data_IF_201925329647
#
_entry.id   IF_201925329647
#
_cell.length_a   1.000
_cell.length_b   1.000
_cell.length_c   1.000
_cell.angle_alpha   90.00
_cell.angle_beta   90.00
_cell.angle_gamma   90.00
#
_symmetry.space_group_name_H-M   'P 1'
#
loop_
_entity.id
_entity.type
_entity.pdbx_description
1 polymer ?
#
# COMPACT_ATOMS: atom_id res chain seq x y z
N UNK A 1 44.39 -44.01 -6.13
CA UNK A 1 45.45 -43.07 -5.61
C UNK A 1 44.74 -41.79 -5.50
N UNK A 2 43.48 -41.48 -4.67
CA UNK A 2 43.02 -40.42 -5.71
C UNK A 2 41.91 -39.90 -4.37
N UNK A 3 41.66 -39.97 -3.23
CA UNK A 3 41.03 -39.05 -2.17
C UNK A 3 41.84 -38.46 -1.38
N UNK A 4 43.02 -38.92 -1.01
CA UNK A 4 44.02 -38.36 -0.35
C UNK A 4 44.39 -36.66 -0.67
N UNK A 5 44.07 -36.50 -2.15
CA UNK A 5 44.76 -34.88 -2.74
C UNK A 5 43.80 -33.99 -2.62
N UNK A 6 42.21 -34.56 -2.71
CA UNK A 6 40.66 -33.64 -2.67
C UNK A 6 40.44 -33.34 -1.05
N UNK A 7 40.98 -33.85 -0.06
CA UNK A 7 41.37 -33.41 1.39
C UNK A 7 41.64 -32.28 1.69
N UNK A 8 43.20 -32.33 0.90
CA UNK A 8 44.72 -31.35 1.34
C UNK A 8 44.40 -30.09 0.88
N UNK A 9 44.15 -30.11 -0.47
CA UNK A 9 43.05 -28.92 -1.07
C UNK A 9 41.64 -28.31 -0.84
N UNK A 10 40.70 -28.75 -0.01
CA UNK A 10 39.75 -28.07 0.63
C UNK A 10 40.55 -27.49 1.50
N UNK A 11 41.52 -27.79 2.39
CA UNK A 11 41.75 -27.58 3.77
C UNK A 11 42.84 -26.22 3.79
N UNK A 12 43.40 -26.45 2.67
CA UNK A 12 44.10 -24.99 2.22
C UNK A 12 43.43 -24.11 1.90
N UNK A 13 42.47 -24.14 0.81
CA UNK A 13 41.19 -23.04 0.55
C UNK A 13 40.58 -22.35 2.05
N UNK A 14 40.31 -23.18 2.70
CA UNK A 14 39.69 -23.07 3.96
C UNK A 14 40.50 -21.83 4.48
N UNK A 15 42.18 -22.46 4.78
CA UNK A 15 42.76 -21.61 6.20
C UNK A 15 42.99 -20.11 4.57
N UNK A 16 43.11 -20.30 3.84
CA UNK A 16 43.21 -19.10 2.61
C UNK A 16 42.33 -18.12 3.19
N UNK A 17 40.96 -18.39 3.30
CA UNK A 17 39.84 -17.53 3.20
C UNK A 17 39.67 -17.23 4.89
N UNK A 18 40.31 -17.68 5.95
CA UNK A 18 40.20 -17.61 6.96
C UNK A 18 41.00 -16.29 7.40
N UNK A 19 42.66 -16.71 6.31
CA UNK A 19 43.90 -15.57 6.22
C UNK A 19 43.15 -14.21 6.34
N UNK A 20 42.51 -14.18 4.99
CA UNK A 20 41.73 -13.30 3.88
C UNK A 20 40.69 -12.28 4.76
N UNK A 21 39.94 -13.47 5.26
CA UNK A 21 38.74 -12.42 6.83
C UNK A 21 39.48 -11.91 7.93
N UNK A 22 40.24 -12.62 8.15
CA UNK A 22 41.53 -11.89 9.45
C UNK A 22 41.81 -10.34 8.85
N UNK A 23 42.57 -10.61 7.90
CA UNK A 23 42.99 -9.06 7.13
C UNK A 23 42.11 -8.29 6.83
N UNK A 24 41.16 -8.47 6.46
CA UNK A 24 40.22 -7.36 6.45
C UNK A 24 39.50 -7.12 7.52
N UNK A 25 39.39 -7.78 8.68
CA UNK A 25 39.21 -7.03 10.20
C UNK A 25 40.03 -6.51 10.39
N UNK A 26 41.56 -6.74 10.72
CA UNK A 26 42.69 -5.88 10.60
C UNK A 26 42.61 -4.58 10.13
N UNK A 27 42.34 -4.56 8.53
CA UNK A 27 42.30 -2.95 8.17
C UNK A 27 41.26 -2.33 8.00
N UNK A 28 40.28 -3.04 8.98
CA UNK A 28 39.19 -2.12 9.01
C UNK A 28 39.40 -1.60 10.98
N UNK A 29 40.33 -2.32 11.34
CA UNK A 29 40.80 -1.33 12.70
C UNK A 29 41.92 -0.63 12.72
N UNK A 30 42.57 -0.41 11.37
CA UNK A 30 43.68 0.52 11.49
C UNK A 30 42.57 1.33 11.17
N UNK A 31 41.69 1.43 10.07
CA UNK A 31 40.83 2.48 9.53
C UNK A 31 40.32 3.65 10.77
N UNK A 32 40.32 3.00 11.77
CA UNK A 32 39.23 3.52 13.17
C UNK A 32 40.19 3.96 14.00
N UNK A 33 41.44 4.02 14.13
CA UNK A 33 42.68 4.70 14.84
C UNK A 33 43.12 5.79 14.07
N UNK A 34 43.26 6.05 12.75
CA UNK A 34 44.08 7.06 12.23
C UNK A 34 43.38 8.52 11.73
N UNK A 35 42.40 8.81 12.41
CA UNK A 35 41.77 10.22 12.71
C UNK A 35 42.54 10.62 14.10
N UNK A 36 43.66 10.97 14.63
CA UNK A 36 44.29 11.56 15.39
C UNK A 36 44.25 13.08 14.92
N UNK A 37 43.16 14.02 15.48
CA UNK A 37 42.58 15.41 15.37
C UNK A 37 44.44 15.94 15.37
N UNK A 38 45.18 16.81 14.60
CA UNK A 38 46.14 17.87 14.85
C UNK A 38 45.32 18.73 15.23
N UNK A 39 45.87 19.88 16.36
CA UNK A 39 45.68 20.66 16.60
C UNK A 39 46.31 21.90 16.21
N UNK A 40 45.72 22.62 14.83
CA UNK A 40 45.95 24.11 14.30
C UNK A 40 44.97 25.20 14.83
N UNK A 41 45.63 25.98 15.45
CA UNK A 41 44.71 27.23 16.47
C UNK A 41 44.71 28.44 15.61
N UNK A 42 43.75 27.88 14.47
CA UNK A 42 43.23 29.07 13.99
C UNK A 42 41.98 28.56 12.69
N UNK A 43 41.25 27.73 13.55
CA UNK A 43 39.65 28.15 12.98
C UNK A 43 38.62 28.71 14.01
N UNK A 44 37.76 29.37 13.35
CA UNK A 44 36.74 30.17 13.53
C UNK A 44 36.06 29.46 14.43
N UNK A 45 35.97 29.83 15.73
CA UNK A 45 34.50 28.67 16.82
C UNK A 45 33.30 29.30 16.54
N UNK A 46 33.05 28.33 15.23
CA UNK A 46 31.78 27.82 15.03
C UNK A 46 30.74 27.91 16.36
N UNK A 47 30.21 28.53 17.32
CA UNK A 47 29.91 27.72 18.34
C UNK A 47 28.83 26.82 17.83
N UNK A 48 28.55 25.76 17.94
CA UNK A 48 27.87 24.46 18.02
C UNK A 48 26.57 24.22 18.73
N UNK A 49 26.20 25.30 19.62
CA UNK A 49 24.92 25.73 20.73
C UNK A 49 23.72 26.59 19.72
N UNK A 50 24.22 26.55 18.00
CA UNK A 50 22.46 27.38 17.43
C UNK A 50 22.54 25.86 16.74
N UNK A 51 22.51 24.57 16.85
CA UNK A 51 21.97 23.28 16.77
C UNK A 51 20.87 22.42 17.55
N UNK A 52 20.84 23.63 18.38
CA UNK A 52 19.57 23.10 20.03
C UNK A 52 18.04 23.99 19.65
N UNK A 53 18.03 25.11 18.21
CA UNK A 53 17.40 26.01 18.29
C UNK A 53 16.42 25.44 16.38
N UNK A 54 15.94 24.49 16.02
CA UNK A 54 15.47 24.44 14.95
C UNK A 54 14.33 23.15 15.46
N UNK A 55 13.99 23.01 16.61
CA UNK A 55 12.74 22.31 16.88
C UNK A 55 11.80 22.64 17.58
N UNK A 56 11.85 23.84 17.39
CA UNK A 56 10.13 25.00 17.86
C UNK A 56 9.06 25.16 16.33
N UNK A 57 9.21 24.80 16.01
CA UNK A 57 8.09 24.76 14.30
C UNK A 57 7.85 23.63 13.45
N UNK A 58 6.68 23.53 13.56
CA UNK A 58 5.91 22.44 13.07
C UNK A 58 5.36 21.24 13.47
N UNK A 59 4.79 21.62 14.73
CA UNK A 59 4.05 20.62 15.54
C UNK A 59 2.47 20.39 14.00
N UNK A 60 2.91 19.98 13.10
CA UNK A 60 1.81 18.87 12.12
C UNK A 60 1.81 17.75 13.03
N UNK A 61 0.09 18.08 13.32
CA UNK A 61 -0.38 16.74 14.08
C UNK A 61 -1.48 16.37 13.39
N UNK A 62 -1.10 15.76 12.18
CA UNK A 62 -2.61 14.77 11.44
C UNK A 62 -3.71 14.27 12.23
N UNK A 63 -3.66 13.58 13.13
CA UNK A 63 -4.46 13.08 13.89
C UNK A 63 -5.63 13.98 14.28
N UNK A 64 -4.78 15.90 14.93
CA UNK A 64 -6.46 16.27 14.75
C UNK A 64 -7.46 17.02 13.60
N UNK A 65 -6.49 16.44 12.33
CA UNK A 65 -7.27 17.06 11.15
C UNK A 65 -8.85 16.13 10.97
N UNK A 66 -9.71 17.05 10.66
CA UNK A 66 -11.26 16.16 11.05
C UNK A 66 -11.53 15.25 9.30
N UNK A 67 -11.70 13.67 9.08
CA UNK A 67 -11.95 13.17 8.33
C UNK A 67 -13.69 13.67 8.19
N UNK A 68 -14.17 13.90 7.18
CA UNK A 68 -15.37 14.33 6.79
C UNK A 68 -16.01 13.78 6.03
N UNK A 69 -16.50 12.11 5.43
CA UNK A 69 -16.83 11.02 4.52
C UNK A 69 -18.34 12.00 4.26
N UNK A 70 -18.31 11.91 2.95
CA UNK A 70 -19.47 12.07 2.30
C UNK A 70 -20.03 11.01 1.55
N UNK A 71 -21.76 10.88 1.41
CA UNK A 71 -22.30 10.01 0.83
C UNK A 71 -23.31 10.01 0.15
N UNK A 72 -24.35 9.13 -0.52
CA UNK A 72 -25.72 9.41 -0.25
C UNK A 72 -26.20 8.18 0.24
N UNK A 73 -28.17 7.77 0.07
CA UNK A 73 -28.36 6.62 0.22
C UNK A 73 -27.80 5.36 0.04
N UNK A 74 -27.46 5.50 -1.43
CA UNK A 74 -27.02 4.42 -2.39
C UNK A 74 -25.06 4.18 -2.23
N UNK A 75 -24.46 5.11 -2.55
CA UNK A 75 -22.98 5.42 -2.21
C UNK A 75 -22.16 5.75 -1.14
N UNK A 76 -21.71 5.04 -0.36
CA UNK A 76 -21.08 5.70 0.92
C UNK A 76 -19.47 5.41 0.82
N UNK A 77 -18.74 7.05 1.38
CA UNK A 77 -17.07 6.59 1.74
C UNK A 77 -16.86 6.20 3.39
N UNK A 78 -16.56 5.22 3.57
CA UNK A 78 -16.42 4.35 4.75
C UNK A 78 -14.94 4.02 5.16
N UNK A 79 -14.85 3.28 6.16
CA UNK A 79 -13.51 2.95 6.41
C UNK A 79 -12.44 3.98 6.76
N UNK A 80 -12.73 5.22 6.57
CA UNK A 80 -11.60 6.10 6.51
C UNK A 80 -10.31 6.19 7.29
N UNK A 81 -8.92 6.08 6.82
CA UNK A 81 -8.33 6.34 7.45
C UNK A 81 -7.02 7.61 6.83
N UNK A 82 -5.87 8.08 7.87
CA UNK A 82 -5.08 9.04 7.37
C UNK A 82 -4.03 9.12 8.58
N UNK A 83 -2.79 9.29 8.20
CA UNK A 83 -2.00 8.83 8.68
C UNK A 83 -0.32 9.23 7.54
N UNK A 84 0.82 9.36 8.09
CA UNK A 84 1.97 10.04 7.65
C UNK A 84 2.83 8.62 7.27
N UNK A 85 2.90 8.39 6.31
CA UNK A 85 4.23 7.24 5.32
C UNK A 85 5.57 7.83 6.12
N UNK A 86 6.19 6.45 5.67
CA UNK A 86 7.81 6.44 5.90
C UNK A 86 8.36 7.77 5.66
N UNK A 87 7.81 8.22 4.59
CA UNK A 87 8.56 9.39 3.62
C UNK A 87 7.85 10.78 4.58
N UNK A 88 7.10 10.85 4.86
CA UNK A 88 6.07 11.93 5.97
C UNK A 88 5.11 12.24 4.96
N UNK A 89 4.73 11.40 3.87
CA UNK A 89 3.69 11.71 2.81
C UNK A 89 2.03 11.93 3.81
N UNK A 90 1.30 12.49 3.30
CA UNK A 90 0.04 12.50 3.95
C UNK A 90 -0.87 11.46 3.37
N UNK A 91 -0.60 10.45 3.98
CA UNK A 91 -1.78 9.50 3.10
C UNK A 91 -3.28 9.16 3.35
N UNK A 92 -4.41 9.39 2.56
CA UNK A 92 -5.71 9.15 3.04
C UNK A 92 -5.88 7.82 1.87
N UNK A 93 -6.69 7.04 2.95
CA UNK A 93 -7.22 5.70 2.60
C UNK A 93 -8.99 5.52 3.03
N UNK A 94 -9.57 4.82 2.51
CA UNK A 94 -10.91 4.44 2.87
C UNK A 94 -11.56 3.74 1.47
N UNK A 95 -12.72 3.38 1.73
CA UNK A 95 -13.54 2.42 0.58
C UNK A 95 -14.91 3.47 0.34
N UNK A 96 -14.91 3.39 -1.68
CA UNK A 96 -16.47 3.61 -1.58
C UNK A 96 -17.28 2.11 -1.09
N UNK A 97 -18.60 2.28 -0.73
CA UNK A 97 -19.59 0.85 -0.81
C UNK A 97 -20.40 1.25 -1.66
N UNK A 98 -20.76 0.43 -2.31
CA UNK A 98 -22.33 0.74 -3.10
C UNK A 98 -23.29 0.12 -2.50
N UNK A 99 -24.09 0.14 -1.53
CA UNK A 99 -24.93 0.09 -0.52
C UNK A 99 -26.36 -0.74 -1.47
N UNK A 100 -26.63 0.00 -3.03
CA UNK A 100 -27.22 -0.03 -3.44
C UNK A 100 -27.49 -1.45 -4.56
N UNK A 101 -28.59 -1.93 -4.96
CA UNK A 101 -28.35 -3.28 -5.73
C UNK A 101 -27.96 -2.80 -7.13
N UNK A 102 -27.98 -1.27 -7.84
CA UNK A 102 -27.71 -0.77 -9.31
C UNK A 102 -26.01 -0.57 -9.20
N UNK A 103 -25.33 -1.60 -10.18
CA UNK A 103 -23.91 -0.97 -9.94
C UNK A 103 -23.45 0.48 -10.94
N UNK A 104 -22.69 1.19 -10.05
CA UNK A 104 -21.83 2.22 -10.27
C UNK A 104 -20.81 2.01 -11.23
N UNK A 105 -21.42 2.89 -12.07
CA UNK A 105 -19.41 3.22 -12.94
C UNK A 105 -19.22 4.83 -13.09
N UNK A 106 -18.14 5.08 -13.95
CA UNK A 106 -17.64 6.67 -13.85
C UNK A 106 -17.52 7.18 -12.26
N UNK A 107 -16.54 6.09 -11.59
CA UNK A 107 -16.15 7.08 -10.24
C UNK A 107 -15.10 7.04 -10.25
N UNK A 108 -15.46 8.48 -9.61
CA UNK A 108 -14.17 9.29 -9.20
C UNK A 108 -14.34 9.37 -7.58
N UNK A 109 -13.23 9.59 -6.95
CA UNK A 109 -13.50 10.00 -5.34
C UNK A 109 -12.63 11.55 -5.41
N UNK A 110 -13.60 12.49 -5.04
CA UNK A 110 -13.04 13.94 -4.60
C UNK A 110 -12.41 14.14 -3.33
N UNK A 111 -11.49 14.54 -2.85
CA UNK A 111 -10.95 14.81 -1.63
C UNK A 111 -10.53 16.67 -1.66
N UNK A 112 -11.56 17.49 -0.46
CA UNK A 112 -11.02 19.00 -0.28
C UNK A 112 -10.67 19.09 0.64
N UNK A 113 -9.38 19.35 0.98
CA UNK A 113 -8.72 20.09 2.09
C UNK A 113 -9.11 21.69 2.24
N UNK A 114 -9.34 21.53 3.32
CA UNK A 114 -10.05 22.89 4.75
C UNK A 114 -8.67 23.51 5.49
N UNK A 115 -8.35 24.71 5.39
CA UNK A 115 -8.13 25.60 6.61
C UNK A 115 -8.90 25.35 7.81
N UNK A 116 -8.51 26.11 9.23
CA UNK A 116 -9.10 26.63 10.22
C UNK A 116 -10.48 27.42 10.21
N UNK A 117 -10.31 27.88 9.21
CA UNK A 117 -10.89 29.24 8.40
C UNK A 117 -12.31 28.88 7.55
N UNK A 118 -12.52 27.62 7.17
CA UNK A 118 -13.37 26.64 6.27
C UNK A 118 -13.10 27.13 5.06
N UNK A 119 -11.55 27.74 4.34
CA UNK A 119 -11.99 27.83 3.00
C UNK A 119 -11.39 26.52 2.52
N UNK A 120 -10.95 26.43 1.25
CA UNK A 120 -10.93 25.37 0.18
C UNK A 120 -9.43 25.46 0.11
N UNK A 121 -8.60 24.57 0.24
CA UNK A 121 -6.89 25.03 -0.01
C UNK A 121 -6.36 24.24 -1.21
N UNK A 122 -6.79 22.73 -1.57
CA UNK A 122 -6.78 21.99 -1.91
C UNK A 122 -7.61 21.13 -2.46
N UNK A 123 -7.62 20.68 -3.70
CA UNK A 123 -8.69 20.05 -4.11
C UNK A 123 -8.07 18.74 -5.01
N UNK A 124 -8.39 17.34 -4.90
CA UNK A 124 -8.02 16.36 -5.68
C UNK A 124 -9.18 15.65 -5.77
N UNK A 125 -9.40 14.42 -7.43
CA UNK A 125 -9.95 14.11 -8.00
C UNK A 125 -8.74 12.88 -8.22
N UNK A 126 -9.47 11.67 -8.24
CA UNK A 126 -8.97 10.45 -7.98
C UNK A 126 -9.87 9.47 -8.83
N UNK A 127 -9.93 8.87 -10.24
CA UNK A 127 -10.58 7.93 -11.26
C UNK A 127 -10.25 7.03 -10.80
N UNK A 128 -11.69 6.26 -10.51
CA UNK A 128 -11.14 4.75 -9.91
C UNK A 128 -10.13 3.69 -10.90
N UNK A 129 -9.63 2.82 -10.69
CA UNK A 129 -8.56 2.06 -11.10
C UNK A 129 -9.63 1.14 -11.85
N UNK A 130 -11.10 0.82 -11.47
CA UNK A 130 -12.31 0.01 -12.13
C UNK A 130 -13.24 0.46 -13.01
N UNK A 131 -13.86 -0.12 -13.85
CA UNK A 131 -14.95 0.39 -14.84
C UNK A 131 -15.96 0.45 -13.95
N UNK A 132 -16.79 -0.86 -13.17
CA UNK A 132 -17.85 -0.84 -12.14
C UNK A 132 -17.71 -1.73 -10.95
N UNK A 133 -18.57 -0.95 -10.57
CA UNK A 133 -18.91 -1.62 -8.75
C UNK A 133 -19.91 -1.88 -8.58
N UNK A 134 -20.10 -2.91 -8.37
CA UNK A 134 -21.33 -3.64 -8.06
C UNK A 134 -22.08 -3.39 -6.61
N UNK A 135 -23.78 -3.63 -7.03
CA UNK A 135 -24.37 -3.41 -5.75
C UNK A 135 -23.44 -4.57 -5.15
N UNK A 136 -23.15 -3.97 -3.67
CA UNK A 136 -22.73 -4.71 -2.34
C UNK A 136 -21.41 -4.66 -1.99
N UNK A 137 -20.38 -4.62 -2.58
CA UNK A 137 -19.21 -4.42 -3.57
C UNK A 137 -18.58 -3.13 -2.70
N UNK A 138 -17.12 -3.31 -2.46
CA UNK A 138 -16.05 -1.90 -1.68
C UNK A 138 -15.33 -1.56 -2.79
N UNK A 139 -14.80 -0.53 -3.44
CA UNK A 139 -14.10 -0.15 -3.96
C UNK A 139 -12.87 0.52 -3.22
N UNK A 140 -11.84 -0.31 -2.62
CA UNK A 140 -10.72 0.71 -1.87
C UNK A 140 -10.03 1.57 -2.60
N UNK A 141 -9.45 2.55 -2.11
CA UNK A 141 -9.04 3.86 -2.20
C UNK A 141 -7.95 4.10 -1.63
N UNK A 142 -6.94 5.00 -2.15
CA UNK A 142 -5.68 6.13 -1.54
C UNK A 142 -5.76 6.97 -2.56
N UNK A 143 -4.85 8.22 -1.62
CA UNK A 143 -4.22 9.26 -1.69
C UNK A 143 -2.97 9.93 -1.28
N UNK A 144 -2.01 10.25 -2.05
CA UNK A 144 -0.67 10.64 -1.13
C UNK A 144 -0.61 12.16 -1.79
N UNK A 145 -0.88 13.20 -0.79
CA UNK A 145 -0.61 14.19 -0.61
C UNK A 145 0.66 14.46 -0.77
N UNK A 146 1.65 15.04 -1.38
CA UNK A 146 3.01 14.90 -2.05
C UNK A 146 3.51 16.41 -1.05
N UNK A 147 2.31 17.66 -1.18
CA UNK A 147 3.09 19.20 -1.22
C UNK A 147 2.82 19.53 0.42
N UNK A 148 4.02 18.52 1.24
CA UNK A 148 4.32 19.19 2.39
C UNK A 148 4.19 20.48 2.99
N UNK A 149 4.51 21.56 2.27
CA UNK A 149 4.40 22.67 2.83
C UNK A 149 2.83 23.33 3.41
N UNK A 150 1.74 22.46 2.47
CA UNK A 150 0.07 22.72 2.68
C UNK A 150 0.12 22.73 3.66
N UNK A 151 0.45 21.36 4.54
CA UNK A 151 0.09 20.42 5.27
C UNK A 151 -0.63 21.26 6.91
N UNK A 152 0.34 21.62 7.14
CA UNK A 152 0.27 23.34 8.55
C UNK A 152 -1.17 24.01 8.17
N UNK A 153 -1.62 23.99 7.41
CA UNK A 153 -2.71 24.91 7.28
C UNK A 153 -3.79 23.95 7.55
N UNK A 154 -3.55 22.44 6.96
CA UNK A 154 -4.96 21.49 6.70
C UNK A 154 -5.59 21.60 8.49
N UNK A 155 -6.72 21.37 8.49
CA UNK A 155 -7.64 21.58 9.84
C UNK A 155 -8.57 20.37 9.53
N UNK A 156 -9.40 20.43 8.45
CA UNK A 156 -10.57 19.29 7.75
C UNK A 156 -10.03 18.96 5.99
N UNK A 157 -10.42 17.64 6.10
CA UNK A 157 -10.65 16.91 4.52
C UNK A 157 -12.18 16.27 4.62
N UNK A 158 -12.49 16.33 3.30
CA UNK A 158 -14.00 16.03 3.44
C UNK A 158 -13.65 15.44 1.42
N UNK A 159 -13.78 14.31 2.10
CA UNK A 159 -14.11 13.02 1.05
C UNK A 159 -15.62 12.41 0.46
N UNK A 160 -15.52 12.51 -0.82
CA UNK A 160 -16.37 12.63 -1.44
C UNK A 160 -16.27 11.47 -2.82
N UNK A 161 -17.87 10.90 -3.47
CA UNK A 161 -17.63 10.32 -4.97
C UNK A 161 -18.43 10.76 -5.79
N UNK A 162 -18.15 10.64 -6.75
CA UNK A 162 -19.20 11.11 -7.82
C UNK A 162 -19.28 9.55 -8.47
N UNK A 163 -20.25 9.62 -9.72
CA UNK A 163 -20.41 8.26 -10.24
C UNK A 163 -21.82 8.61 -11.15
N UNK A 164 -21.65 7.46 -11.84
CA UNK A 164 -23.06 6.99 -12.64
C UNK A 164 -23.85 5.56 -12.02
N UNK A 165 -24.59 5.61 -12.53
CA UNK A 165 -25.81 4.51 -12.17
C UNK A 165 -25.49 3.68 -13.39
N UNK A 166 -24.99 2.14 -13.60
CA UNK A 166 -24.84 1.63 -14.62
C UNK A 166 -26.34 0.70 -14.48
N UNK A 167 -27.59 0.23 -15.02
CA UNK A 167 -28.05 -0.96 -15.09
C UNK A 167 -28.05 -1.99 -15.91
N UNK A 168 -27.11 -2.28 -16.17
CA UNK A 168 -26.45 -3.37 -17.46
C UNK A 168 -26.54 -4.64 -15.94
N UNK A 169 -26.93 -5.43 -16.58
CA UNK A 169 -26.78 -6.74 -16.10
C UNK A 169 -25.75 -7.81 -16.35
N UNK A 170 -25.05 -8.37 -15.37
CA UNK A 170 -23.93 -8.73 -16.06
C UNK A 170 -24.39 -10.24 -15.91
N UNK A 171 -23.58 -10.87 -16.89
CA UNK A 171 -23.66 -12.30 -17.28
C UNK A 171 -22.33 -13.08 -16.54
N UNK A 172 -21.52 -12.64 -15.97
CA UNK A 172 -20.13 -12.76 -15.33
C UNK A 172 -20.62 -12.87 -13.72
N UNK A 173 -20.08 -13.73 -12.98
CA UNK A 173 -19.77 -13.36 -11.29
C UNK A 173 -18.88 -14.28 -10.87
N UNK A 174 -17.62 -13.41 -10.98
CA UNK A 174 -16.32 -13.87 -10.25
C UNK A 174 -16.20 -14.13 -8.78
N UNK A 175 -16.22 -14.92 -8.01
CA UNK A 175 -16.49 -14.90 -6.78
C UNK A 175 -14.51 -15.31 -5.84
N UNK A 176 -14.46 -14.97 -5.28
CA UNK A 176 -13.25 -15.00 -4.63
C UNK A 176 -13.41 -16.23 -3.34
N UNK A 177 -12.59 -17.12 -3.21
CA UNK A 177 -12.44 -18.35 -1.98
C UNK A 177 -11.44 -18.08 -1.61
N UNK A 178 -10.94 -17.74 -0.06
CA UNK A 178 -9.87 -18.07 0.84
C UNK A 178 -9.12 -19.49 1.02
N UNK A 179 -8.53 -19.84 0.85
CA UNK A 179 -8.06 -20.88 0.98
C UNK A 179 -7.24 -21.37 2.24
N UNK A 180 -6.00 -20.39 2.33
CA UNK A 180 -5.44 -20.54 3.61
C UNK A 180 -4.60 -19.42 3.92
N UNK A 181 -3.89 -19.47 4.50
CA UNK A 181 -3.20 -18.22 5.12
C UNK A 181 -1.81 -18.67 6.12
N UNK A 182 -0.65 -18.17 6.19
CA UNK A 182 0.03 -18.84 6.80
C UNK A 182 1.52 -17.69 6.94
N UNK A 183 2.46 -17.85 8.11
CA UNK A 183 3.47 -17.21 8.11
C UNK A 183 4.51 -17.74 7.65
N UNK A 184 4.82 -17.30 7.14
CA UNK A 184 7.01 -17.44 6.19
C UNK A 184 7.81 -16.81 6.47
N UNK A 185 8.56 -16.89 7.12
CA UNK A 185 10.00 -15.80 7.17
C UNK A 185 8.64 -14.33 8.02
N UNK A 186 9.49 -13.23 7.05
CA UNK A 186 8.76 -12.01 7.64
C UNK A 186 7.69 -11.76 6.38
N UNK A 187 7.39 -12.39 5.95
CA UNK A 187 5.85 -12.31 5.11
C UNK A 187 4.84 -12.89 5.65
N UNK A 188 3.28 -12.45 5.69
CA UNK A 188 2.67 -13.00 5.53
C UNK A 188 1.49 -13.26 3.83
N UNK A 189 1.57 -14.94 3.88
CA UNK A 189 1.16 -15.57 2.64
C UNK A 189 -0.58 -15.87 2.46
N UNK A 190 -1.51 -15.34 1.94
CA UNK A 190 -2.65 -15.86 1.73
C UNK A 190 -2.84 -16.49 0.37
N UNK A 191 -3.15 -17.44 0.63
CA UNK A 191 -3.50 -18.05 -0.91
C UNK A 191 -5.16 -18.54 -1.23
N UNK A 192 -5.36 -18.25 -2.55
CA UNK A 192 -6.98 -18.56 -2.41
C UNK A 192 -7.07 -18.74 -4.23
N UNK A 193 -8.27 -18.56 -4.50
CA UNK A 193 -8.86 -18.73 -6.11
C UNK A 193 -9.78 -17.53 -6.66
N UNK A 194 -10.16 -17.36 -7.22
CA UNK A 194 -11.40 -16.82 -8.28
C UNK A 194 -12.02 -17.84 -9.18
N UNK A 195 -12.85 -18.31 -8.88
CA UNK A 195 -13.54 -18.41 -9.73
C UNK A 195 -14.47 -17.85 -10.32
N UNK A 196 -15.14 -17.65 -11.51
CA UNK A 196 -15.98 -17.33 -12.77
C UNK A 196 -18.01 -18.78 -12.41
N UNK A 197 -18.52 -18.34 -11.83
CA UNK A 197 -19.54 -19.19 -11.26
C UNK A 197 -21.08 -18.60 -12.41
N UNK A 198 -20.32 -17.32 -13.15
CA UNK A 198 -21.43 -16.40 -14.07
C UNK A 198 -21.51 -17.65 -15.60
N UNK A 199 -22.55 -16.98 -15.75
CA UNK A 199 -22.53 -17.45 -17.66
C UNK A 199 -22.00 -17.09 -18.77
N UNK A 200 -21.39 -15.72 -18.05
CA UNK A 200 -20.94 -14.96 -18.87
C UNK A 200 -19.21 -15.10 -18.68
N UNK A 201 -18.54 -14.62 -20.19
CA UNK A 201 -17.00 -14.44 -20.06
C UNK A 201 -16.75 -13.26 -19.39
N UNK A 202 -16.03 -13.09 -18.73
CA UNK A 202 -15.41 -11.79 -18.17
C UNK A 202 -13.88 -11.58 -18.62
N UNK A 203 -13.78 -10.49 -18.69
CA UNK A 203 -12.49 -9.48 -18.88
C UNK A 203 -11.94 -8.35 -17.93
N UNK A 204 -10.71 -7.63 -17.99
CA UNK A 204 -10.90 -6.67 -16.97
C UNK A 204 -10.53 -7.13 -15.44
N UNK A 205 -10.52 -8.54 -15.37
CA UNK A 205 -10.20 -9.53 -13.64
C UNK A 205 -9.77 -8.44 -12.73
N UNK A 206 -9.78 -8.05 -12.03
CA UNK A 206 -8.61 -7.31 -11.15
C UNK A 206 -9.24 -7.55 -9.58
N UNK A 207 -8.27 -8.12 -8.53
CA UNK A 207 -8.66 -8.80 -7.58
C UNK A 207 -7.57 -8.12 -6.37
N UNK A 208 -8.56 -7.34 -5.40
CA UNK A 208 -8.20 -6.17 -4.04
C UNK A 208 -7.95 -6.86 -3.12
N UNK A 209 -6.95 -6.68 -2.26
CA UNK A 209 -7.11 -7.31 -0.79
C UNK A 209 -6.91 -5.61 0.06
N UNK A 210 -7.85 -5.60 0.40
CA UNK A 210 -7.71 -4.27 1.39
C UNK A 210 -7.43 -5.02 3.45
N UNK A 211 -6.64 -4.30 3.93
CA UNK A 211 -6.49 -4.59 5.52
C UNK A 211 -6.68 -3.55 6.10
N UNK A 212 -7.34 -3.88 7.43
CA UNK A 212 -7.82 -3.15 8.27
C UNK A 212 -7.51 -2.87 9.43
N UNK A 213 -7.20 -2.31 10.54
CA UNK A 213 -7.01 -2.18 11.93
C UNK A 213 -8.38 -2.92 12.83
N UNK A 214 -8.47 -3.02 13.97
CA UNK A 214 -9.46 -3.09 15.07
C UNK A 214 -10.22 -2.12 15.20
N UNK A 215 -10.38 -0.60 14.69
CA UNK A 215 -11.13 0.71 14.29
C UNK A 215 -12.11 -0.11 13.07
N UNK A 216 -11.60 -1.10 12.50
CA UNK A 216 -12.48 -1.39 10.80
C UNK A 216 -11.80 0.03 9.82
N UNK A 217 -10.65 0.97 10.08
CA UNK A 217 -10.01 1.51 9.29
C UNK A 217 -9.39 1.24 8.34
N UNK A 218 -9.03 1.32 7.11
CA UNK A 218 -8.20 0.75 6.38
C UNK A 218 -6.90 1.07 6.79
N UNK A 219 -5.78 0.41 6.30
CA UNK A 219 -4.69 0.62 6.42
C UNK A 219 -3.35 0.33 5.65
N UNK A 220 -4.15 -0.81 4.47
CA UNK A 220 -2.92 -0.81 3.53
C UNK A 220 -4.01 -1.77 2.68
N UNK A 221 -3.82 -1.25 1.14
CA UNK A 221 -4.07 -1.51 0.01
C UNK A 221 -3.13 -2.33 -1.24
N UNK A 222 -3.44 -4.01 -1.34
CA UNK A 222 -3.05 -4.41 -2.42
C UNK A 222 -3.94 -5.28 -3.78
N UNK A 223 -3.39 -4.58 -4.42
CA UNK A 223 -3.69 -6.08 -5.73
C UNK A 223 -3.16 -6.74 -5.61
N UNK A 224 -3.88 -7.91 -5.86
CA UNK A 224 -3.60 -9.52 -5.76
C UNK A 224 -3.07 -9.59 -7.65
N UNK A 225 -2.03 -10.75 -7.89
CA UNK A 225 -1.33 -10.40 -9.03
C UNK A 225 -2.26 -11.80 -9.75
N UNK A 226 -2.75 -11.76 -11.34
CA UNK A 226 -3.65 -13.39 -11.26
C UNK A 226 -2.95 -13.41 -12.69
N UNK A 227 -2.91 -14.59 -12.86
CA UNK A 227 -2.30 -15.35 -14.08
C UNK A 227 -3.21 -14.83 -15.45
N UNK A 228 -4.50 -14.44 -15.25
CA UNK A 228 -5.78 -14.14 -16.48
C UNK A 228 -6.65 -13.11 -16.04
N UNK A 229 -6.19 -11.72 -16.88
CA UNK A 229 -7.42 -10.74 -16.68
C UNK A 229 -9.04 -11.17 -17.52
N UNK A 230 -8.65 -12.46 -17.77
CA UNK A 230 -9.97 -12.60 -18.52
C UNK A 230 -10.74 -14.55 -17.92
N UNK A 231 -11.61 -14.53 -17.78
CA UNK A 231 -11.84 -15.81 -17.64
C UNK A 231 -13.94 -16.47 -18.22
N UNK A 232 -13.84 -17.72 -18.62
CA UNK A 232 -14.70 -18.05 -19.57
C UNK A 232 -15.59 -18.87 -17.90
N UNK A 233 -16.90 -18.86 -18.36
CA UNK A 233 -18.18 -19.58 -17.04
C UNK A 233 -17.21 -21.00 -16.66
N UNK A 234 -17.34 -21.00 -14.96
CA UNK A 234 -16.66 -21.64 -14.40
C UNK A 234 -15.26 -22.37 -14.64
N UNK A 235 -14.61 -21.31 -14.97
CA UNK A 235 -13.43 -21.27 -14.95
C UNK A 235 -12.93 -21.26 -13.79
N UNK A 236 -11.86 -21.38 -12.98
CA UNK A 236 -11.11 -20.88 -11.84
C UNK A 236 -9.60 -20.64 -12.50
N UNK A 237 -8.97 -20.10 -11.01
CA UNK A 237 -7.50 -19.84 -11.16
C UNK A 237 -6.92 -19.26 -9.90
N UNK A 238 -6.29 -19.79 -9.12
CA UNK A 238 -5.43 -19.87 -8.09
C UNK A 238 -4.36 -18.17 -8.21
N UNK A 239 -4.63 -17.61 -6.71
CA UNK A 239 -3.52 -16.75 -6.56
C UNK A 239 -2.79 -16.65 -5.23
N UNK A 240 -1.77 -16.32 -5.19
CA UNK A 240 -0.98 -15.66 -3.98
C UNK A 240 -0.51 -14.54 -3.55
N UNK A 241 -1.32 -13.98 -2.74
CA UNK A 241 -0.86 -12.72 -2.02
C UNK A 241 0.08 -12.74 -0.73
N UNK A 242 1.11 -12.14 -1.12
CA UNK A 242 2.40 -11.95 0.02
C UNK A 242 2.45 -10.65 0.33
N UNK A 243 2.49 -10.29 1.61
CA UNK A 243 2.96 -8.85 2.40
C UNK A 243 3.93 -8.81 3.15
N UNK A 244 4.70 -8.18 2.75
CA UNK A 244 5.99 -7.87 3.50
C UNK A 244 5.65 -7.99 4.92
N UNK A 245 5.80 -8.14 6.61
CA UNK A 245 5.67 -8.16 7.92
C UNK A 245 6.60 -7.01 8.17
N UNK A 246 7.35 -5.20 7.60
CA UNK A 246 8.36 -4.80 8.05
C UNK A 246 7.44 -3.52 9.18
N UNK A 247 8.12 -3.35 9.87
CA UNK A 247 8.09 -2.10 10.23
C UNK A 247 7.29 -0.82 9.99
N UNK A 248 7.30 -0.84 8.39
CA UNK A 248 6.41 -0.27 7.68
C UNK A 248 5.34 0.06 7.30
N UNK A 249 5.17 -1.48 7.47
CA UNK A 249 3.69 -2.14 7.51
C UNK A 249 2.52 -1.54 8.65
N UNK A 250 1.57 -0.86 8.39
CA UNK A 250 0.76 -0.39 9.57
C UNK A 250 0.09 -1.33 10.24
N UNK A 251 -0.23 -1.63 11.74
CA UNK A 251 -1.01 -2.43 12.01
C UNK A 251 -2.65 -3.05 11.73
N UNK A 252 -2.52 -3.88 11.53
CA UNK A 252 -3.95 -4.42 10.86
C UNK A 252 -4.36 -5.74 11.52
N UNK A 253 -5.46 -5.76 11.59
CA UNK A 253 -6.00 -7.42 12.48
C UNK A 253 -7.05 -8.38 11.41
N UNK A 254 -7.43 -7.88 10.12
CA UNK A 254 -7.93 -8.66 9.75
C UNK A 254 -8.28 -7.97 8.22
N UNK A 255 -8.17 -8.77 6.81
CA UNK A 255 -8.43 -8.32 5.51
C UNK A 255 -9.65 -8.90 4.75
N UNK A 256 -9.81 -8.23 3.63
CA UNK A 256 -10.90 -8.89 2.51
C UNK A 256 -10.44 -8.56 1.11
N UNK A 257 -11.14 -9.28 0.80
CA UNK A 257 -10.85 -9.72 -1.03
C UNK A 257 -11.94 -8.97 -2.05
N UNK A 258 -11.76 -8.02 -2.63
CA UNK A 258 -13.32 -7.71 -3.89
C UNK A 258 -12.32 -8.24 -4.96
N UNK A 259 -13.65 -8.39 -5.56
CA UNK A 259 -13.02 -8.49 -7.28
C UNK A 259 -13.96 -7.66 -8.32
N UNK A 260 -13.04 -7.06 -9.02
CA UNK A 260 -13.89 -6.39 -10.41
C UNK A 260 -13.79 -6.83 -11.94
N UNK A 261 -14.97 -6.39 -12.48
CA UNK A 261 -14.83 -7.06 -13.88
C UNK A 261 -15.39 -6.17 -14.66
N UNK A 262 -15.36 -6.77 -16.02
CA UNK A 262 -16.16 -6.51 -17.18
C UNK A 262 -16.70 -7.35 -17.88
N UNK A 263 -18.21 -7.86 -18.14
CA UNK A 263 -18.44 -8.85 -19.14
C UNK A 263 -17.92 -8.67 -20.76
N UNK A 264 -17.55 -9.41 -21.39
CA UNK A 264 -17.27 -9.77 -22.39
C UNK A 264 -18.34 -8.71 -23.40
N UNK A 265 -17.47 -8.03 -24.30
CA UNK A 265 -19.35 -7.31 -25.19
C UNK A 265 -19.08 -7.98 -26.26
N UNK A 266 -20.85 -8.69 -25.92
CA UNK A 266 -21.00 -9.42 -27.49
C UNK A 266 -21.11 -8.25 -28.76
N UNK A 267 -20.40 -8.76 -29.52
CA UNK A 267 -20.83 -8.42 -30.74
C UNK A 267 -21.96 -8.98 -31.56
N UNK A 268 -23.02 -7.96 -31.91
CA UNK A 268 -24.25 -8.46 -32.98
C UNK A 268 -23.83 -9.40 -33.77
N UNK A 269 -23.87 -10.72 -33.94
CA UNK A 269 -23.65 -11.23 -34.74
C UNK A 269 -24.70 -10.58 -36.51
#
# INVERSE_FOLDING_TARGET
>A
MTSARLRKNASNIFKIFIIHLITIILLSFILLTSCKIRDNPDEQIIDYSDYKNKSSLYLFDYEKIVLESTGSIDVKIENCNLYLDIYEDLVILGEVKNDSKVNKTNIEITIDFYNKGGEKIISAAIPAHINYLRGGSRLPFYYYLTEREKYIDISKIKIGVNYKNCYERFEGNPIVENESYYYKEDYLVIEGKVINIGEGKIRNLKLFCTFYNDKNQVVFIKQCYLTREEMTAEEEQKFTLKVLLDEYLPVFTHWRFEVFFEDEIKTPA
#
